data_IF_847940834595
#
_entry.id   IF_847940834595
#
_cell.length_a   1.000
_cell.length_b   1.000
_cell.length_c   1.000
_cell.angle_alpha   90.00
_cell.angle_beta   90.00
_cell.angle_gamma   90.00
#
_symmetry.space_group_name_H-M   'P 1'
#
loop_
_entity.id
_entity.type
_entity.pdbx_description
1 polymer ?
#
# COMPACT_ATOMS: atom_id res chain seq x y z
N UNK A 1 39.55 29.00 -5.16
CA UNK A 1 39.17 28.00 -6.00
C UNK A 1 38.18 26.79 -4.94
N UNK A 2 36.96 27.72 -4.99
CA UNK A 2 36.20 26.78 -4.06
C UNK A 2 35.26 26.38 -4.89
N UNK A 3 34.69 24.93 -5.30
CA UNK A 3 33.95 24.87 -6.17
C UNK A 3 32.41 24.66 -5.46
N UNK A 4 31.29 25.30 -5.59
CA UNK A 4 30.08 25.42 -4.98
C UNK A 4 29.34 24.21 -5.81
N UNK A 5 29.64 23.02 -4.70
CA UNK A 5 28.31 21.81 -5.00
C UNK A 5 27.29 22.59 -4.69
N UNK A 6 26.79 22.82 -5.88
CA UNK A 6 25.02 23.29 -5.62
C UNK A 6 24.36 22.10 -5.24
N UNK A 7 24.03 21.73 -3.83
CA UNK A 7 23.05 21.26 -3.39
C UNK A 7 21.77 21.31 -3.92
N UNK A 8 21.19 20.96 -5.03
CA UNK A 8 19.78 21.31 -5.43
C UNK A 8 18.96 20.87 -4.26
N UNK A 9 18.06 22.10 -3.87
CA UNK A 9 16.83 22.05 -2.66
C UNK A 9 16.15 20.73 -2.86
N UNK A 10 15.81 19.43 -2.36
CA UNK A 10 15.06 18.48 -1.99
C UNK A 10 13.69 18.73 -1.24
N UNK A 11 12.71 19.25 -2.47
CA UNK A 11 11.53 19.56 -1.70
C UNK A 11 10.60 18.70 -2.97
N UNK A 12 11.29 18.52 -3.95
CA UNK A 12 10.50 17.58 -5.60
C UNK A 12 10.13 15.69 -4.72
N UNK A 13 8.96 15.51 -4.47
CA UNK A 13 8.51 14.33 -4.33
C UNK A 13 9.12 13.41 -5.18
N UNK A 14 9.31 12.18 -4.81
CA UNK A 14 9.67 11.24 -6.36
C UNK A 14 8.18 10.21 -6.36
N UNK A 15 7.66 10.24 -7.40
CA UNK A 15 6.35 9.34 -6.98
C UNK A 15 6.43 8.15 -8.16
N UNK A 16 6.16 7.32 -7.55
CA UNK A 16 5.76 5.83 -8.01
C UNK A 16 4.12 5.59 -9.07
N UNK A 17 3.69 5.49 -9.70
CA UNK A 17 2.12 5.49 -9.85
C UNK A 17 2.16 4.00 -11.14
N UNK A 18 1.77 2.93 -9.95
CA UNK A 18 1.38 1.61 -10.46
C UNK A 18 -0.07 1.14 -10.94
N UNK A 19 -0.14 0.81 -11.97
CA UNK A 19 -1.83 -0.08 -11.93
C UNK A 19 -1.23 -1.73 -12.02
N UNK A 20 -2.06 -2.39 -12.02
CA UNK A 20 -1.79 -3.95 -11.99
C UNK A 20 -3.47 -4.55 -12.00
N UNK A 21 -3.35 -4.88 -13.83
CA UNK A 21 -4.33 -5.37 -14.46
C UNK A 21 -4.34 -6.42 -15.25
N UNK A 22 -5.48 -7.51 -14.82
CA UNK A 22 -5.43 -8.72 -15.15
C UNK A 22 -6.01 -8.62 -16.96
N UNK A 23 -5.50 -9.35 -17.69
CA UNK A 23 -6.18 -9.17 -19.17
C UNK A 23 -7.18 -9.06 -19.52
N UNK A 24 -8.13 -8.39 -18.56
CA UNK A 24 -10.42 -8.74 -19.15
C UNK A 24 -10.64 -7.22 -18.60
N UNK A 25 -10.56 -6.61 -20.24
CA UNK A 25 -11.97 -5.42 -20.21
C UNK A 25 -11.92 -4.38 -18.99
N UNK A 26 -10.99 -4.09 -18.00
CA UNK A 26 -11.03 -3.43 -16.98
C UNK A 26 -10.86 -2.04 -17.14
N UNK A 27 -11.52 -0.71 -17.64
CA UNK A 27 -11.14 0.61 -17.39
C UNK A 27 -10.24 0.93 -16.17
N UNK A 28 -9.12 1.05 -16.12
CA UNK A 28 -8.16 1.28 -15.03
C UNK A 28 -7.63 2.61 -15.62
N UNK A 29 -8.01 3.89 -15.48
CA UNK A 29 -7.95 5.13 -16.18
C UNK A 29 -7.24 5.86 -14.68
N UNK A 30 -7.44 5.33 -13.40
CA UNK A 30 -6.55 6.15 -12.49
C UNK A 30 -5.11 6.86 -12.34
N UNK A 31 -4.78 5.36 -13.09
CA UNK A 31 -3.04 5.97 -12.87
C UNK A 31 -2.68 7.20 -14.07
N UNK A 32 -3.55 6.88 -15.31
CA UNK A 32 -3.60 8.41 -15.67
C UNK A 32 -3.79 9.57 -15.55
N UNK A 33 -4.80 9.38 -14.95
CA UNK A 33 -5.17 11.07 -14.27
C UNK A 33 -4.47 11.24 -13.26
N UNK A 34 -4.05 10.37 -11.84
CA UNK A 34 -2.77 10.21 -11.16
C UNK A 34 -1.27 11.09 -11.43
N UNK A 35 -0.93 10.58 -12.80
CA UNK A 35 0.00 11.35 -14.21
C UNK A 35 0.17 12.43 -14.00
N UNK A 36 -1.47 12.71 -14.67
CA UNK A 36 -1.54 14.13 -14.97
C UNK A 36 -1.46 15.06 -13.70
N UNK A 37 -2.11 14.53 -12.34
CA UNK A 37 -2.05 15.14 -11.56
C UNK A 37 -1.22 15.76 -10.35
N UNK A 38 -0.10 14.66 -10.71
CA UNK A 38 1.49 15.21 -10.07
C UNK A 38 2.11 15.94 -11.12
N UNK A 39 1.85 15.56 -12.75
CA UNK A 39 2.80 16.54 -13.61
C UNK A 39 2.21 17.86 -13.06
N UNK A 40 0.86 18.18 -13.05
CA UNK A 40 0.32 19.21 -13.04
C UNK A 40 0.22 20.43 -11.64
N UNK A 41 0.95 19.34 -10.63
CA UNK A 41 1.76 20.12 -9.26
C UNK A 41 3.36 19.54 -9.21
N UNK A 42 4.03 19.90 -10.77
CA UNK A 42 5.02 20.30 -10.76
C UNK A 42 6.03 18.87 -10.74
N UNK A 43 5.98 17.88 -9.83
CA UNK A 43 6.78 16.56 -10.11
C UNK A 43 7.22 16.70 -11.84
N UNK A 44 8.47 16.44 -11.71
CA UNK A 44 9.49 16.21 -12.64
C UNK A 44 9.18 14.79 -13.94
N UNK A 45 9.12 14.79 -14.88
CA UNK A 45 8.89 13.54 -15.66
C UNK A 45 9.58 12.40 -15.14
N UNK A 46 10.80 12.84 -15.00
CA UNK A 46 12.15 12.02 -14.47
C UNK A 46 11.53 11.63 -13.18
N UNK A 47 11.22 12.21 -12.82
CA UNK A 47 11.05 11.69 -11.27
C UNK A 47 9.56 10.66 -10.96
N UNK A 48 8.71 10.55 -11.83
CA UNK A 48 7.52 10.06 -12.14
C UNK A 48 7.79 8.55 -12.76
N UNK A 49 7.76 7.33 -12.26
CA UNK A 49 7.68 5.78 -12.72
C UNK A 49 6.26 5.51 -12.94
N UNK A 50 6.21 5.57 -14.14
CA UNK A 50 4.47 4.40 -14.65
C UNK A 50 4.75 2.96 -15.05
N UNK A 51 3.39 2.40 -14.23
CA UNK A 51 3.71 1.23 -14.68
C UNK A 51 1.87 0.60 -15.39
N UNK A 52 2.00 0.72 -16.41
CA UNK A 52 0.83 0.41 -17.21
C UNK A 52 0.88 -0.61 -18.35
N UNK A 53 -0.35 -1.29 -18.53
CA UNK A 53 -0.55 -2.76 -19.15
C UNK A 53 -0.34 -2.01 -20.68
N UNK A 54 -0.71 -0.59 -21.07
CA UNK A 54 -1.46 -0.17 -22.21
C UNK A 54 -2.28 -0.87 -23.01
N UNK A 55 -3.95 -1.45 -22.68
CA UNK A 55 -4.20 -2.49 -23.72
C UNK A 55 -5.66 -1.49 -24.21
N UNK A 56 -5.88 -0.53 -23.28
CA UNK A 56 -7.45 0.40 -23.43
C UNK A 56 -7.36 1.50 -24.80
N UNK A 57 -6.45 2.02 -24.65
CA UNK A 57 -6.54 2.95 -25.87
C UNK A 57 -6.37 2.71 -27.14
N UNK A 58 -5.82 1.51 -27.70
CA UNK A 58 -5.72 0.96 -28.60
C UNK A 58 -6.63 -0.29 -28.78
N UNK A 59 -7.48 -0.72 -27.69
CA UNK A 59 -8.29 -1.62 -27.93
C UNK A 59 -8.99 -1.81 -29.46
N UNK A 60 -9.58 -3.18 -29.38
CA UNK A 60 -10.84 -2.75 -30.70
C UNK A 60 -11.86 -2.99 -30.23
N UNK A 61 -12.73 -2.64 -28.82
CA UNK A 61 -13.74 -2.44 -28.35
C UNK A 61 -13.76 -1.05 -28.04
N UNK A 62 -12.22 -0.49 -27.84
CA UNK A 62 -12.78 1.28 -27.28
C UNK A 62 -13.19 1.90 -28.37
N UNK A 63 -14.31 2.57 -28.69
CA UNK A 63 -14.88 3.26 -29.16
C UNK A 63 -14.58 4.87 -29.84
N UNK A 64 -13.28 5.30 -28.92
CA UNK A 64 -13.03 6.48 -28.86
C UNK A 64 -11.28 5.80 -28.58
N UNK A 65 -10.56 5.42 -30.34
CA UNK A 65 -9.25 5.28 -30.12
C UNK A 65 -8.12 6.28 -30.08
N UNK A 66 -7.57 5.65 -28.99
CA UNK A 66 -6.37 6.61 -28.84
C UNK A 66 -6.51 7.29 -27.33
N UNK A 67 -7.87 7.43 -26.82
CA UNK A 67 -8.59 7.88 -26.17
C UNK A 67 -9.10 7.26 -24.23
N UNK A 68 -8.92 7.24 -23.27
CA UNK A 68 -9.31 6.84 -22.43
C UNK A 68 -9.53 7.84 -20.84
N UNK A 69 -10.65 7.92 -20.65
CA UNK A 69 -11.46 8.64 -19.96
C UNK A 69 -11.72 7.87 -18.20
N UNK A 70 -11.68 8.95 -17.45
CA UNK A 70 -12.14 8.45 -15.87
C UNK A 70 -13.86 8.66 -15.59
N UNK A 71 -14.60 9.48 -16.44
CA UNK A 71 -15.54 10.14 -16.00
C UNK A 71 -16.56 10.34 -17.24
N UNK A 72 -17.77 10.31 -17.15
CA UNK A 72 -19.27 11.02 -18.24
C UNK A 72 -18.48 12.35 -18.64
N UNK A 73 -18.07 12.85 -18.46
CA UNK A 73 -17.32 13.97 -18.64
C UNK A 73 -16.44 13.73 -20.03
N UNK A 74 -15.48 12.70 -20.53
CA UNK A 74 -15.12 11.86 -21.53
C UNK A 74 -13.77 13.13 -21.92
N UNK A 75 -13.25 13.51 -20.75
CA UNK A 75 -12.04 14.13 -20.97
C UNK A 75 -10.66 12.85 -20.69
N UNK A 76 -10.17 13.37 -21.98
CA UNK A 76 -8.77 12.36 -22.46
C UNK A 76 -7.66 12.33 -21.09
N UNK A 77 -7.35 11.01 -20.14
CA UNK A 77 -6.81 10.99 -19.62
C UNK A 77 -5.43 10.65 -20.14
N UNK A 78 -5.84 9.76 -21.40
CA UNK A 78 -4.28 9.41 -21.86
C UNK A 78 -3.25 9.78 -22.63
N UNK A 79 -3.81 10.66 -23.07
CA UNK A 79 -2.72 11.45 -23.77
C UNK A 79 -1.60 12.60 -22.99
N UNK A 80 -0.32 12.14 -23.36
CA UNK A 80 0.43 12.86 -22.59
C UNK A 80 1.39 11.62 -21.43
N UNK A 81 0.45 10.59 -21.24
CA UNK A 81 1.20 9.80 -20.42
C UNK A 81 2.41 9.27 -20.82
N UNK A 82 3.87 9.14 -19.96
CA UNK A 82 4.95 8.42 -20.15
C UNK A 82 4.74 7.58 -19.12
N UNK A 83 4.58 5.83 -20.31
CA UNK A 83 4.44 4.99 -19.75
C UNK A 83 6.17 4.20 -19.59
N UNK A 84 6.24 4.14 -18.37
CA UNK A 84 8.18 3.12 -18.05
C UNK A 84 8.18 1.34 -18.18
N UNK A 85 7.09 0.99 -18.04
CA UNK A 85 6.52 -0.26 -17.73
C UNK A 85 5.41 -0.39 -18.50
N UNK A 86 5.46 -1.43 -19.47
CA UNK A 86 4.31 -1.48 -20.38
C UNK A 86 4.27 -2.99 -20.62
N UNK A 87 2.46 -3.16 -20.69
CA UNK A 87 2.13 -5.11 -21.23
C UNK A 87 2.71 -5.96 -20.20
N UNK A 88 3.68 -6.50 -20.72
CA UNK A 88 4.77 -7.84 -19.95
C UNK A 88 5.72 -7.34 -18.84
N UNK A 89 5.93 -5.96 -18.66
CA UNK A 89 6.73 -5.43 -17.76
C UNK A 89 5.88 -5.02 -16.66
N UNK A 90 4.85 -4.95 -16.27
CA UNK A 90 3.77 -4.89 -15.79
C UNK A 90 3.59 -6.36 -14.48
N UNK A 91 5.03 -6.70 -13.93
CA UNK A 91 5.19 -8.12 -13.10
C UNK A 91 5.18 -7.18 -11.43
N UNK A 92 5.06 -7.72 -10.43
CA UNK A 92 5.53 -8.23 -9.32
C UNK A 92 6.72 -7.51 -8.80
N UNK A 93 7.34 -8.30 -9.59
CA UNK A 93 8.78 -8.60 -9.61
C UNK A 93 9.48 -6.96 -10.13
N UNK A 94 9.34 -6.60 -11.05
CA UNK A 94 9.70 -5.16 -11.94
C UNK A 94 9.38 -4.23 -10.66
N UNK A 95 7.88 -4.71 -10.24
CA UNK A 95 7.52 -3.12 -9.30
C UNK A 95 8.44 -3.18 -8.18
N UNK A 96 8.69 -4.72 -7.26
CA UNK A 96 9.65 -4.37 -5.90
C UNK A 96 10.67 -4.07 -6.52
N UNK A 97 11.47 -4.45 -7.52
CA UNK A 97 13.30 -4.06 -8.10
C UNK A 97 12.94 -3.01 -8.32
N UNK A 98 11.90 -1.89 -8.71
CA UNK A 98 12.21 -0.65 -9.01
C UNK A 98 11.88 0.26 -7.72
N UNK A 99 10.66 -0.53 -6.94
CA UNK A 99 10.77 0.48 -5.36
C UNK A 99 12.21 0.20 -4.51
N UNK A 100 12.89 -0.81 -5.08
CA UNK A 100 14.53 -1.26 -4.60
C UNK A 100 15.24 -0.56 -5.19
N UNK A 101 15.26 0.40 -6.41
CA UNK A 101 16.13 1.24 -6.72
C UNK A 101 17.36 0.01 -7.56
N UNK A 102 16.80 -0.94 -7.93
CA UNK A 102 17.71 -2.48 -8.68
C UNK A 102 18.46 -1.89 -9.85
N UNK A 103 20.09 -2.19 -9.85
CA UNK A 103 21.05 -2.00 -10.63
C UNK A 103 21.10 -2.12 -12.22
N UNK A 104 20.09 -3.76 -12.14
CA UNK A 104 20.13 -4.75 -13.34
C UNK A 104 18.78 -3.91 -14.67
N UNK A 105 17.62 -3.97 -14.02
CA UNK A 105 16.56 -2.74 -14.73
C UNK A 105 17.21 -1.33 -14.82
N UNK A 106 18.32 -0.59 -14.32
CA UNK A 106 18.81 0.27 -13.84
C UNK A 106 20.13 0.54 -15.54
N UNK A 107 20.58 -0.47 -15.28
CA UNK A 107 21.19 -0.74 -16.47
C UNK A 107 20.91 -1.14 -17.67
N UNK A 108 19.66 -1.40 -17.71
CA UNK A 108 18.83 -2.07 -19.02
C UNK A 108 18.03 -0.79 -19.56
N UNK A 109 18.49 0.30 -18.95
CA UNK A 109 17.72 1.49 -19.14
C UNK A 109 16.52 1.59 -18.43
N UNK A 110 15.90 1.29 -18.02
CA UNK A 110 14.84 1.12 -17.47
C UNK A 110 15.07 2.16 -16.28
N UNK A 111 13.45 3.11 -15.93
CA UNK A 111 13.42 3.59 -14.57
C UNK A 111 13.45 3.19 -13.48
N UNK A 112 13.96 3.46 -12.44
CA UNK A 112 13.75 3.30 -10.82
C UNK A 112 13.74 4.06 -10.04
N UNK A 113 13.06 3.83 -9.15
CA UNK A 113 13.77 4.57 -7.48
C UNK A 113 14.98 4.97 -7.43
N UNK A 114 15.31 6.35 -7.44
CA UNK A 114 16.32 7.15 -6.78
C UNK A 114 16.96 8.24 -5.97
N UNK A 115 15.45 7.77 -5.22
CA UNK A 115 15.40 8.54 -3.95
C UNK A 115 16.40 8.40 -2.73
N UNK A 116 16.88 9.28 -2.18
CA UNK A 116 17.89 8.86 -0.58
C UNK A 116 17.02 9.43 0.55
N UNK A 117 17.60 9.55 1.43
CA UNK A 117 17.23 10.34 2.90
C UNK A 117 16.14 11.36 3.04
N UNK A 118 16.53 12.10 2.21
CA UNK A 118 15.94 13.71 2.01
C UNK A 118 14.67 13.62 1.36
N UNK A 119 14.70 12.66 0.33
CA UNK A 119 13.91 12.67 -0.59
C UNK A 119 12.04 12.17 0.18
N UNK A 120 11.26 12.08 -0.50
CA UNK A 120 9.68 11.81 -0.04
C UNK A 120 9.25 11.01 -1.61
N UNK A 121 8.34 9.86 -1.00
CA UNK A 121 8.16 9.08 -1.92
C UNK A 121 6.34 8.88 -1.85
N UNK A 122 6.19 9.10 -3.04
CA UNK A 122 4.26 9.08 -3.16
C UNK A 122 4.32 7.56 -3.72
N UNK A 123 3.50 6.53 -3.55
CA UNK A 123 3.52 5.30 -4.04
C UNK A 123 1.54 5.63 -4.53
N UNK A 124 1.13 4.98 -6.11
CA UNK A 124 -0.37 4.80 -5.92
C UNK A 124 -0.17 3.63 -6.50
N UNK A 125 -1.03 2.71 -5.86
CA UNK A 125 -1.20 0.71 -6.67
C UNK A 125 -2.74 1.32 -7.02
N UNK A 126 -3.23 0.81 -8.38
CA UNK A 126 -5.14 0.91 -8.72
C UNK A 126 -4.73 -0.95 -9.25
N UNK A 127 -5.74 -1.01 -8.95
CA UNK A 127 -5.93 -2.69 -9.51
C UNK A 127 -7.01 -3.47 -8.63
N UNK A 128 -6.85 -5.21 -8.93
CA UNK A 128 -7.50 -6.30 -8.74
C UNK A 128 -6.83 -6.14 -6.45
N UNK A 129 -7.59 -7.16 -5.99
CA UNK A 129 -6.65 -7.31 -4.61
C UNK A 129 -7.47 -8.77 -4.45
N UNK A 130 -7.03 -9.23 -3.22
CA UNK A 130 -8.26 -10.42 -2.57
C UNK A 130 -7.24 -10.05 -1.50
N UNK A 131 -7.67 -11.03 -0.13
CA UNK A 131 -7.10 -11.15 1.46
C UNK A 131 -5.56 -11.81 1.08
N UNK A 132 -4.95 -10.73 1.19
CA UNK A 132 -3.30 -10.47 1.74
C UNK A 132 -2.53 -10.58 0.14
N UNK A 133 -3.42 -10.13 -0.89
CA UNK A 133 -2.72 -9.92 -1.97
C UNK A 133 -3.37 -8.86 -3.26
N UNK A 134 -2.38 -8.28 -3.50
CA UNK A 134 -2.74 -7.26 -4.84
C UNK A 134 -2.05 -7.81 -6.20
N UNK A 135 -3.02 -7.86 -7.42
CA UNK A 135 -3.06 -8.63 -8.20
C UNK A 135 -2.66 -7.81 -9.43
N UNK A 136 -1.54 -8.17 -10.37
CA UNK A 136 -0.78 -8.08 -11.38
C UNK A 136 -1.39 -9.42 -12.51
N UNK A 137 -1.20 -8.59 -13.83
CA UNK A 137 -1.06 -9.51 -15.17
C UNK A 137 -0.81 -11.00 -14.96
N UNK A 138 -1.31 -11.75 -14.81
CA UNK A 138 -1.29 -13.17 -14.51
C UNK A 138 -0.30 -13.95 -13.50
N UNK A 139 -0.25 -12.83 -12.26
CA UNK A 139 0.79 -13.00 -11.10
C UNK A 139 0.14 -11.91 -9.98
N UNK A 140 0.22 -12.59 -8.63
CA UNK A 140 0.07 -11.56 -7.80
C UNK A 140 1.75 -11.40 -7.05
N UNK A 141 1.39 -10.62 -6.03
CA UNK A 141 2.01 -9.80 -5.18
C UNK A 141 1.80 -10.03 -3.55
N UNK A 142 2.74 -10.91 -2.76
CA UNK A 142 2.09 -11.27 -1.54
C UNK A 142 2.15 -9.75 -0.42
N UNK A 143 1.32 -9.73 0.14
CA UNK A 143 1.26 -8.62 1.46
C UNK A 143 2.59 -9.24 2.48
N UNK A 144 3.22 -9.88 2.48
CA UNK A 144 4.60 -9.69 3.45
C UNK A 144 5.58 -8.90 2.13
N UNK A 145 5.67 -9.56 0.63
CA UNK A 145 6.78 -9.52 -0.11
C UNK A 145 6.69 -7.75 -0.66
N UNK A 146 5.50 -7.14 -0.16
CA UNK A 146 5.33 -5.67 -0.44
C UNK A 146 5.99 -5.10 1.09
N UNK A 147 5.42 -5.66 1.95
CA UNK A 147 6.06 -4.98 3.20
C UNK A 147 7.40 -5.32 3.51
N UNK A 148 7.93 -6.09 3.03
CA UNK A 148 9.76 -6.34 3.16
C UNK A 148 10.04 -5.94 2.25
N UNK A 149 9.74 -5.05 1.49
CA UNK A 149 10.41 -4.24 0.24
C UNK A 149 10.23 -2.88 0.80
N UNK A 150 8.83 -2.15 1.42
CA UNK A 150 8.74 -1.22 2.09
C UNK A 150 9.96 -1.20 3.67
N UNK A 151 10.22 -1.95 4.24
CA UNK A 151 11.53 -2.36 4.72
C UNK A 151 12.61 -2.17 4.63
N UNK A 152 12.96 -2.80 3.55
CA UNK A 152 14.52 -3.06 2.76
C UNK A 152 14.53 -1.08 2.80
N UNK A 153 13.40 -0.53 1.75
CA UNK A 153 13.46 0.51 1.48
C UNK A 153 13.80 1.61 2.78
N UNK A 154 13.07 1.45 3.97
CA UNK A 154 13.58 1.81 4.99
C UNK A 154 14.85 2.10 5.63
N UNK A 155 15.39 0.54 5.64
CA UNK A 155 16.88 0.15 6.01
C UNK A 155 17.85 0.72 5.33
N UNK A 156 17.37 0.92 3.75
CA UNK A 156 18.37 1.98 2.98
C UNK A 156 17.96 3.43 2.59
N UNK A 157 17.29 3.76 3.76
CA UNK A 157 17.35 5.49 4.15
C UNK A 157 17.06 5.72 2.34
N UNK A 158 16.32 5.28 2.01
CA UNK A 158 15.57 5.57 0.43
C UNK A 158 14.12 6.28 0.37
N UNK A 159 14.12 6.97 1.84
CA UNK A 159 13.28 7.91 2.15
C UNK A 159 13.04 8.82 2.89
N UNK A 160 12.89 9.93 3.41
CA UNK A 160 12.34 10.80 4.34
C UNK A 160 11.30 10.27 4.97
N UNK A 161 10.22 10.29 3.96
CA UNK A 161 8.81 10.01 4.36
C UNK A 161 8.67 9.40 3.53
N UNK A 162 7.13 8.05 3.05
CA UNK A 162 6.62 7.34 1.95
C UNK A 162 5.04 7.45 2.26
N UNK A 163 4.39 7.95 0.82
CA UNK A 163 3.15 7.38 1.23
C UNK A 163 2.37 7.01 0.53
N UNK A 164 1.76 5.65 0.85
CA UNK A 164 1.06 4.82 -0.43
C UNK A 164 -0.58 4.62 -0.16
N UNK A 165 -0.98 4.82 -1.71
CA UNK A 165 -2.34 4.96 -1.57
C UNK A 165 -2.62 3.20 -2.24
N UNK A 166 -3.70 2.79 -2.27
CA UNK A 166 -3.53 1.31 -2.75
C UNK A 166 -5.05 0.89 -2.88
N UNK A 167 -5.59 1.13 -4.29
CA UNK A 167 -6.85 1.06 -4.98
C UNK A 167 -6.97 -0.59 -5.13
N UNK A 168 -7.84 -1.37 -4.18
CA UNK A 168 -8.14 -3.26 -4.56
C UNK A 168 -9.41 -3.19 -3.74
N UNK A 169 -9.54 -4.31 -3.84
CA UNK A 169 -10.22 -5.28 -2.76
C UNK A 169 -9.60 -5.90 -1.74
N UNK A 170 -10.06 -6.00 -0.74
CA UNK A 170 -9.46 -6.83 0.69
C UNK A 170 -8.33 -5.62 0.97
N UNK A 171 -7.92 -4.27 0.30
CA UNK A 171 -6.42 -3.85 0.48
C UNK A 171 -6.18 -3.49 1.72
N UNK A 172 -6.82 -3.36 2.93
CA UNK A 172 -6.72 -3.44 3.96
C UNK A 172 -5.78 -4.55 4.92
N UNK A 173 -5.72 -5.91 4.00
CA UNK A 173 -5.60 -6.76 4.58
C UNK A 173 -3.63 -6.91 3.89
N UNK A 174 -3.66 -6.73 3.02
CA UNK A 174 -2.21 -5.67 2.92
C UNK A 174 -1.19 -5.22 4.22
N UNK A 175 -1.88 -4.54 5.12
CA UNK A 175 -1.60 -3.57 6.02
C UNK A 175 -1.52 -4.27 7.69
N UNK A 176 -2.97 -4.17 7.95
CA UNK A 176 -3.33 -5.11 8.87
C UNK A 176 -2.11 -5.98 9.87
N UNK A 177 -1.84 -5.38 10.82
CA UNK A 177 -0.61 -6.13 11.64
C UNK A 177 0.71 -6.84 11.21
N UNK A 178 0.39 -6.62 9.59
CA UNK A 178 1.54 -6.00 8.42
C UNK A 178 3.20 -5.52 8.89
N UNK A 179 2.04 -3.45 8.54
CA UNK A 179 2.90 -2.93 8.83
C UNK A 179 3.42 -1.94 9.95
N UNK A 180 4.34 -1.86 10.34
CA UNK A 180 5.03 -1.55 11.59
C UNK A 180 4.38 -0.26 11.36
N UNK A 181 4.33 0.51 12.60
CA UNK A 181 3.74 2.05 12.83
C UNK A 181 5.16 3.14 12.75
N UNK A 182 6.38 2.89 13.35
CA UNK A 182 7.26 3.76 13.16
C UNK A 182 8.07 3.83 12.26
N UNK A 183 7.71 3.39 10.73
CA UNK A 183 8.82 3.29 9.27
C UNK A 183 8.77 4.69 8.57
N UNK A 184 7.85 5.75 9.05
CA UNK A 184 8.11 6.73 8.36
C UNK A 184 7.13 6.64 6.93
N UNK A 185 6.35 5.71 7.28
CA UNK A 185 5.03 5.15 6.39
C UNK A 185 4.09 5.69 6.57
N UNK A 186 2.91 6.23 5.45
CA UNK A 186 1.54 6.29 5.81
C UNK A 186 0.89 5.79 4.30
N UNK A 187 -0.06 5.20 4.98
CA UNK A 187 -0.59 4.21 4.02
C UNK A 187 -2.36 4.64 3.96
N UNK A 188 -2.48 4.40 3.03
CA UNK A 188 -4.52 4.84 2.28
C UNK A 188 -4.75 3.32 1.63
N UNK A 189 -5.67 2.85 2.37
CA UNK A 189 -6.37 1.72 1.41
C UNK A 189 -7.85 2.30 1.01
N UNK A 190 -8.33 1.62 -0.08
CA UNK A 190 -9.69 2.08 -0.91
C UNK A 190 -11.04 0.77 0.06
N UNK A 191 -10.15 -0.29 0.58
CA UNK A 191 -11.29 -1.19 1.62
C UNK A 191 -10.59 -1.64 2.99
N UNK A 192 -11.66 -2.46 3.66
CA UNK A 192 -11.02 -2.74 4.79
C UNK A 192 -10.48 -4.01 4.25
N UNK A 193 -10.02 -5.02 5.43
CA UNK A 193 -9.48 -6.38 5.17
C UNK A 193 -10.38 -7.05 4.48
N UNK A 194 -11.54 -7.19 4.93
CA UNK A 194 -13.15 -8.11 4.36
C UNK A 194 -14.17 -7.34 3.73
N UNK A 195 -13.84 -6.51 2.72
CA UNK A 195 -14.49 -6.32 1.67
C UNK A 195 -13.80 -5.63 0.74
N UNK A 196 -14.87 -5.75 -0.33
CA UNK A 196 -14.37 -5.25 -2.25
C UNK A 196 -14.22 -3.20 -1.97
N UNK A 197 -13.83 -3.74 -2.86
CA UNK A 197 -13.39 -2.20 -3.54
C UNK A 197 -14.83 -1.67 -4.36
N UNK A 198 -14.72 -0.38 -4.56
CA UNK A 198 -15.87 0.01 -5.39
C UNK A 198 -15.62 0.75 -6.98
N UNK A 199 -15.99 0.26 -7.94
CA UNK A 199 -16.08 0.94 -9.22
C UNK A 199 -17.09 2.26 -9.51
N UNK A 200 -16.78 3.13 -10.14
CA UNK A 200 -17.89 4.43 -10.70
C UNK A 200 -17.68 4.45 -12.04
N UNK A 201 -18.96 5.12 -12.66
CA UNK A 201 -19.19 5.50 -13.92
C UNK A 201 -19.41 3.90 -15.08
N UNK A 202 -20.30 3.60 -14.54
CA UNK A 202 -20.39 1.67 -14.97
C UNK A 202 -21.57 2.03 -16.25
N UNK A 203 -22.26 3.10 -15.92
CA UNK A 203 -23.08 3.02 -17.35
C UNK A 203 -23.17 4.65 -18.33
N UNK A 204 -22.02 4.46 -18.80
CA UNK A 204 -21.79 5.10 -19.84
C UNK A 204 -22.65 4.49 -21.30
N UNK A 205 -22.54 5.70 -21.88
CA UNK A 205 -23.96 5.25 -22.68
C UNK A 205 -23.12 4.59 -24.36
N UNK A 206 -21.43 5.21 -24.60
CA UNK A 206 -20.85 4.28 -25.51
C UNK A 206 -19.82 3.83 -25.24
N UNK A 207 -19.62 3.22 -23.57
CA UNK A 207 -18.44 2.85 -23.12
C UNK A 207 -19.51 1.65 -22.29
N UNK A 208 -19.44 0.38 -22.61
CA UNK A 208 -19.96 -0.27 -21.63
C UNK A 208 -18.29 -1.24 -20.60
N UNK A 209 -17.87 -0.23 -19.77
CA UNK A 209 -17.09 -1.03 -19.15
C UNK A 209 -16.76 0.17 -17.76
N UNK A 210 -16.76 0.40 -16.84
CA UNK A 210 -16.69 1.39 -15.83
C UNK A 210 -15.26 1.97 -15.92
N UNK A 211 -15.39 3.06 -15.19
CA UNK A 211 -14.22 4.25 -16.03
C UNK A 211 -13.56 4.66 -14.87
N UNK A 212 -13.62 4.42 -13.38
CA UNK A 212 -12.25 4.39 -12.37
C UNK A 212 -13.39 3.45 -11.46
N UNK A 213 -12.10 3.65 -10.15
CA UNK A 213 -12.41 2.95 -8.98
C UNK A 213 -12.88 4.47 -8.46
N UNK A 214 -13.60 4.12 -7.30
CA UNK A 214 -14.50 5.40 -5.83
C UNK A 214 -13.60 5.77 -5.53
N UNK A 215 -12.73 4.96 -4.50
CA UNK A 215 -11.73 5.37 -3.60
C UNK A 215 -10.15 6.29 -4.60
N UNK A 216 -10.21 5.87 -5.70
CA UNK A 216 -9.43 6.37 -6.39
C UNK A 216 -9.95 7.83 -7.13
N UNK A 217 -10.99 7.68 -7.62
CA UNK A 217 -11.31 9.12 -8.10
C UNK A 217 -11.79 10.21 -7.06
N UNK A 218 -12.33 9.33 -5.68
CA UNK A 218 -12.38 10.86 -4.84
C UNK A 218 -11.80 11.53 -4.47
N UNK A 219 -9.98 10.15 -3.71
CA UNK A 219 -8.75 11.74 -3.47
C UNK A 219 -8.09 12.19 -5.08
N UNK A 220 -8.11 11.62 -5.90
CA UNK A 220 -7.77 12.23 -7.61
C UNK A 220 -8.60 13.48 -7.24
N UNK A 221 -9.92 13.56 -6.92
CA UNK A 221 -10.68 14.97 -6.99
C UNK A 221 -10.40 15.90 -6.50
N UNK A 222 -10.56 15.52 -4.62
CA UNK A 222 -10.05 16.17 -3.95
C UNK A 222 -8.74 16.95 -3.84
N UNK A 223 -7.58 16.41 -4.45
CA UNK A 223 -6.11 16.76 -4.98
C UNK A 223 -6.12 17.67 -5.83
N UNK A 224 -7.16 17.70 -6.86
CA UNK A 224 -7.38 18.81 -8.05
C UNK A 224 -8.36 20.01 -7.61
N UNK A 225 -8.91 20.02 -6.66
CA UNK A 225 -9.32 21.12 -6.10
C UNK A 225 -8.88 21.73 -4.92
N UNK A 226 -8.66 20.89 -4.35
CA UNK A 226 -7.61 21.83 -3.28
C UNK A 226 -6.61 22.03 -3.26
N UNK A 227 -5.44 23.02 -2.95
CA UNK A 227 -4.18 23.16 -3.10
C UNK A 227 -3.74 22.27 -1.99
N UNK A 228 -3.05 20.87 -2.55
CA UNK A 228 -1.98 19.77 -2.11
C UNK A 228 -1.00 20.57 -1.12
N UNK A 229 -0.69 21.79 -1.20
CA UNK A 229 0.55 22.62 -0.15
C UNK A 229 -0.49 23.19 0.83
N UNK A 230 -1.50 23.07 0.93
CA UNK A 230 -2.39 23.92 2.63
C UNK A 230 -2.71 22.44 2.58
N UNK A 231 -3.30 21.62 1.60
CA UNK A 231 -3.93 19.89 2.03
C UNK A 231 -3.51 19.07 3.16
N UNK A 232 -3.63 18.58 4.47
CA UNK A 232 -3.16 17.71 4.71
C UNK A 232 -3.72 16.16 4.50
N UNK A 233 -2.81 15.21 4.92
CA UNK A 233 -3.24 13.70 4.23
C UNK A 233 -4.47 13.72 5.35
N UNK A 234 -4.19 13.94 6.51
CA UNK A 234 -5.12 13.17 7.56
C UNK A 234 -6.58 14.30 6.75
N UNK A 235 -6.33 15.47 6.41
CA UNK A 235 -7.57 16.21 5.78
C UNK A 235 -8.22 15.55 4.84
N UNK A 236 -7.44 14.86 3.74
CA UNK A 236 -7.64 14.56 2.39
C UNK A 236 -8.18 13.20 2.84
N UNK A 237 -7.72 12.64 3.92
CA UNK A 237 -7.96 11.22 4.14
C UNK A 237 -9.51 10.98 4.26
N UNK A 238 -10.18 11.85 5.57
CA UNK A 238 -11.02 12.24 6.42
C UNK A 238 -12.21 12.40 5.16
N UNK A 239 -11.65 13.24 4.16
CA UNK A 239 -12.57 13.66 3.04
C UNK A 239 -12.88 12.25 2.05
N UNK A 240 -12.00 11.95 1.66
CA UNK A 240 -12.23 10.70 0.92
C UNK A 240 -12.87 9.67 1.50
N UNK A 241 -12.85 9.25 2.99
CA UNK A 241 -13.13 8.60 3.30
C UNK A 241 -14.74 9.06 3.66
N UNK A 242 -15.21 10.02 3.57
CA UNK A 242 -16.75 10.53 3.90
C UNK A 242 -17.18 10.06 2.14
N UNK A 243 -16.55 10.37 1.41
CA UNK A 243 -17.05 10.64 0.52
C UNK A 243 -17.30 9.11 -0.79
N UNK A 244 -16.27 8.02 0.02
CA UNK A 244 -16.24 6.49 -0.40
C UNK A 244 -16.71 6.11 0.30
N UNK A 245 -18.66 5.59 -0.37
CA UNK A 245 -19.69 5.10 0.22
C UNK A 245 -19.57 3.75 0.45
N UNK A 246 -18.92 3.35 -0.80
CA UNK A 246 -19.56 1.77 -1.06
C UNK A 246 -18.53 0.38 -0.58
N UNK A 247 -17.27 1.45 0.41
CA UNK A 247 -16.07 0.62 0.96
C UNK A 247 -15.73 1.38 2.23
N UNK A 248 -15.21 0.84 3.14
CA UNK A 248 -14.17 1.70 4.32
C UNK A 248 -12.74 1.84 4.05
N UNK A 249 -12.75 3.11 3.48
CA UNK A 249 -11.08 3.66 3.78
C UNK A 249 -10.32 3.39 4.69
N UNK A 250 -9.04 2.65 5.18
CA UNK A 250 -8.55 2.55 5.90
C UNK A 250 -6.77 3.29 5.87
N UNK A 251 -6.39 3.58 7.08
CA UNK A 251 -5.17 4.21 7.47
C UNK A 251 -4.20 3.25 7.84
N UNK A 252 -3.06 2.93 7.71
CA UNK A 252 -2.22 2.17 8.10
C UNK A 252 -0.84 3.21 8.57
N UNK A 253 0.17 2.54 9.33
CA UNK A 253 1.17 3.34 9.77
C UNK A 253 1.51 4.48 10.26
N UNK A 254 2.94 5.32 10.26
CA UNK A 254 2.30 6.64 11.53
C UNK A 254 1.40 7.67 11.35
N UNK A 255 0.26 6.95 12.25
CA UNK A 255 -0.71 7.96 12.47
C UNK A 255 -0.61 8.77 13.81
N UNK A 256 -0.60 9.99 13.62
CA UNK A 256 -0.25 11.01 15.00
C UNK A 256 -1.13 10.70 16.01
N UNK A 257 -1.11 9.85 16.60
CA UNK A 257 -1.26 9.58 18.21
C UNK A 257 -0.23 8.52 18.71
N UNK A 258 1.20 8.50 18.88
CA UNK A 258 1.27 7.52 19.39
C UNK A 258 1.46 6.65 20.82
N UNK A 259 0.43 7.69 21.13
CA UNK A 259 0.24 7.17 23.10
C UNK A 259 -0.48 5.85 23.10
N UNK A 260 -1.43 5.46 21.88
CA UNK A 260 -2.20 3.96 22.32
C UNK A 260 -2.33 2.90 21.84
N UNK A 261 -1.07 2.86 20.93
CA UNK A 261 -0.89 1.33 20.66
C UNK A 261 0.49 0.42 21.17
N UNK A 262 -0.12 -0.48 22.32
CA UNK A 262 1.17 -1.25 22.49
C UNK A 262 1.61 -1.82 20.90
N UNK A 263 3.16 -2.36 21.11
CA UNK A 263 3.43 -3.39 20.16
C UNK A 263 2.96 -4.23 19.74
N UNK A 264 2.42 -4.62 18.47
CA UNK A 264 1.61 -5.53 18.26
C UNK A 264 1.95 -6.55 18.17
N UNK A 265 1.17 -7.78 19.04
CA UNK A 265 1.79 -9.14 19.40
C UNK A 265 2.51 -9.84 18.65
N UNK A 266 2.14 -9.55 17.15
CA UNK A 266 3.16 -10.15 16.11
C UNK A 266 4.48 -9.01 15.60
N UNK A 267 5.06 -8.55 15.95
CA UNK A 267 5.83 -7.91 16.13
C UNK A 267 6.93 -7.88 17.22
N UNK A 268 6.11 -8.59 18.30
CA UNK A 268 6.80 -9.08 19.54
C UNK A 268 7.24 -10.50 19.28
N UNK A 269 6.63 -11.45 18.47
CA UNK A 269 6.69 -12.69 17.85
C UNK A 269 7.65 -12.45 16.73
N UNK A 270 8.09 -11.44 15.50
CA UNK A 270 9.12 -11.75 15.05
C UNK A 270 10.12 -11.65 15.68
N UNK A 271 9.96 -10.40 16.12
CA UNK A 271 11.70 -10.16 17.11
C UNK A 271 12.17 -11.50 18.16
N UNK A 272 10.63 -12.14 18.84
CA UNK A 272 11.43 -13.33 19.59
C UNK A 272 12.01 -14.27 18.36
N UNK A 273 11.35 -14.92 17.32
CA UNK A 273 11.55 -15.77 15.94
C UNK A 273 12.85 -15.33 16.25
N UNK A 274 13.36 -14.14 15.28
CA UNK A 274 14.51 -13.79 14.79
C UNK A 274 15.94 -14.31 15.70
N UNK A 275 15.57 -13.35 17.49
CA UNK A 275 16.41 -13.93 18.47
C UNK A 275 16.62 -15.67 18.72
N UNK A 276 15.00 -16.60 18.16
CA UNK A 276 15.85 -17.56 18.27
C UNK A 276 16.79 -18.33 16.97
N UNK A 277 16.38 -17.61 15.80
CA UNK A 277 17.43 -18.13 14.48
C UNK A 277 18.66 -17.53 14.69
N UNK A 278 18.49 -16.23 15.48
CA UNK A 278 20.74 -15.69 16.00
C UNK A 278 20.61 -16.59 16.90
N UNK A 279 20.42 -17.22 17.23
CA UNK A 279 20.93 -18.24 19.01
C UNK A 279 22.15 -18.93 18.72
N UNK A 280 23.46 -18.40 18.68
CA UNK A 280 24.70 -18.73 18.26
C UNK A 280 24.75 -19.78 19.34
N UNK A 281 24.11 -19.93 20.30
CA UNK A 281 24.63 -20.76 21.56
C UNK A 281 23.57 -21.44 21.91
N UNK A 282 23.59 -22.49 22.71
CA UNK A 282 22.66 -23.58 22.84
C UNK A 282 21.72 -23.15 24.47
N UNK A 283 22.32 -22.64 25.21
CA UNK A 283 22.02 -21.55 26.74
C UNK A 283 20.82 -20.59 25.88
N UNK A 284 21.23 -20.11 25.36
CA UNK A 284 20.78 -19.08 24.30
C UNK A 284 19.89 -19.39 23.68
N UNK A 285 19.53 -20.16 22.82
CA UNK A 285 18.95 -20.59 22.03
C UNK A 285 17.44 -21.56 22.68
N UNK A 286 17.65 -22.17 23.73
CA UNK A 286 16.29 -22.76 24.87
C UNK A 286 15.97 -21.61 25.75
N UNK A 287 16.79 -20.36 25.85
CA UNK A 287 15.93 -19.43 26.36
C UNK A 287 15.57 -18.18 25.35
N UNK A 288 15.52 -18.52 24.04
CA UNK A 288 14.87 -17.62 23.24
C UNK A 288 13.68 -18.19 22.49
N UNK A 289 13.87 -19.69 22.76
CA UNK A 289 12.76 -20.97 22.23
C UNK A 289 11.60 -20.67 23.12
N UNK A 290 12.10 -20.82 24.88
CA UNK A 290 10.76 -20.54 25.82
C UNK A 290 10.12 -19.18 25.56
N UNK A 291 11.07 -18.18 25.54
CA UNK A 291 10.06 -16.81 25.10
C UNK A 291 9.42 -16.73 24.20
N UNK A 292 9.38 -17.24 23.11
CA UNK A 292 8.58 -17.11 21.73
C UNK A 292 7.63 -18.31 22.04
N UNK A 293 7.54 -19.65 23.06
CA UNK A 293 6.76 -20.30 22.59
C UNK A 293 5.52 -19.69 23.58
N UNK A 294 6.38 -19.15 24.99
CA UNK A 294 5.15 -18.42 26.06
C UNK A 294 4.70 -17.19 25.20
N UNK A 295 5.11 -16.84 24.43
CA UNK A 295 4.41 -15.47 23.23
C UNK A 295 3.07 -16.19 22.40
N UNK A 296 3.82 -17.25 21.73
CA UNK A 296 2.60 -18.20 20.99
C UNK A 296 1.43 -18.64 22.09
N UNK A 297 1.55 -19.23 23.25
CA UNK A 297 0.29 -19.29 23.95
C UNK A 297 -0.33 -18.63 24.51
N UNK A 298 0.30 -17.63 24.91
CA UNK A 298 -0.80 -16.03 24.99
C UNK A 298 -1.46 -15.99 23.61
N UNK A 299 -1.24 -15.64 22.50
CA UNK A 299 -1.78 -15.80 21.24
C UNK A 299 -2.81 -16.49 21.04
N UNK A 300 -2.88 -17.69 21.32
CA UNK A 300 -3.96 -18.58 21.48
C UNK A 300 -4.56 -18.40 22.83
N UNK A 301 -4.28 -17.89 23.72
CA UNK A 301 -5.25 -17.71 24.97
C UNK A 301 -5.71 -16.19 24.78
N UNK A 302 -5.30 -15.19 24.04
CA UNK A 302 -6.41 -14.21 23.48
C UNK A 302 -7.24 -14.60 22.50
N UNK A 303 -7.09 -15.80 21.44
CA UNK A 303 -8.02 -15.73 20.98
C UNK A 303 -9.32 -16.41 21.64
N UNK A 304 -9.01 -16.80 22.98
CA UNK A 304 -10.11 -17.20 23.00
C UNK A 304 -10.81 -16.17 24.31
N UNK A 305 -10.31 -15.18 24.43
CA UNK A 305 -10.74 -13.96 25.46
C UNK A 305 -12.05 -13.46 25.66
N UNK A 306 -13.05 -14.07 23.79
CA UNK A 306 -14.39 -13.43 24.07
C UNK A 306 -14.96 -14.88 24.73
N UNK A 307 -14.32 -16.47 24.48
CA UNK A 307 -15.16 -17.02 25.26
C UNK A 307 -14.94 -17.48 26.46
N UNK A 308 -13.69 -16.43 27.21
CA UNK A 308 -13.59 -16.34 28.64
C UNK A 308 -14.29 -15.68 29.13
N UNK A 309 -14.99 -14.28 28.92
CA UNK A 309 -15.45 -12.98 28.94
C UNK A 309 -17.25 -14.04 29.38
N UNK A 310 -17.07 -14.70 27.73
CA UNK A 310 -18.95 -15.37 28.45
C UNK A 310 -19.08 -16.57 29.27
N UNK A 311 -17.74 -16.89 29.83
CA UNK A 311 -17.65 -18.26 31.22
C UNK A 311 -18.08 -17.11 32.41
N UNK A 312 -17.02 -15.93 31.80
CA UNK A 312 -17.32 -14.84 33.60
C UNK A 312 -18.61 -14.58 33.36
N UNK A 313 -19.10 -14.13 32.34
CA UNK A 313 -20.77 -13.90 32.60
C UNK A 313 -21.75 -14.55 32.87
N UNK A 314 -21.46 -15.79 32.66
CA UNK A 314 -22.33 -16.98 33.11
C UNK A 314 -22.13 -17.71 34.38
N UNK A 315 -21.05 -16.55 35.13
CA UNK A 315 -21.32 -16.90 36.84
C UNK A 315 -19.86 -17.98 36.53
N UNK A 316 -19.33 -18.03 36.12
CA UNK A 316 -17.94 -18.94 36.70
C UNK A 316 -16.75 -18.19 37.60
N UNK A 317 -16.19 -18.40 38.32
CA UNK A 317 -15.48 -17.81 39.60
C UNK A 317 -14.16 -17.42 38.71
N UNK A 318 -13.96 -16.07 38.35
CA UNK A 318 -12.53 -15.38 37.82
C UNK A 318 -11.56 -16.17 38.57
N UNK A 319 -11.28 -16.81 39.51
CA UNK A 319 -10.09 -17.44 40.45
C UNK A 319 -9.83 -18.59 39.57
N UNK A 320 -10.65 -19.53 39.74
CA UNK A 320 -10.91 -20.44 38.56
C UNK A 320 -10.39 -20.89 37.19
N UNK A 321 -11.39 -19.70 36.40
CA UNK A 321 -10.59 -19.59 34.90
C UNK A 321 -9.55 -18.89 34.88
N UNK A 322 -8.46 -18.17 36.06
CA UNK A 322 -7.17 -17.32 35.90
C UNK A 322 -6.63 -18.75 36.00
N UNK A 323 -6.75 -19.83 36.95
CA UNK A 323 -5.95 -21.17 37.67
C UNK A 323 -5.78 -22.45 35.77
N UNK A 324 -7.35 -22.29 35.33
CA UNK A 324 -7.35 -22.49 34.21
C UNK A 324 -6.48 -22.17 32.96
N UNK A 325 -6.52 -21.11 32.99
CA UNK A 325 -5.69 -20.12 32.03
C UNK A 325 -4.08 -20.20 32.32
N UNK A 326 -3.99 -20.75 33.24
CA UNK A 326 -2.49 -20.63 34.15
C UNK A 326 -1.95 -21.97 33.87
N UNK A 327 -2.65 -22.98 33.92
CA UNK A 327 -1.96 -24.66 33.90
C UNK A 327 -1.88 -25.23 32.75
N UNK A 328 -2.59 -24.32 31.64
CA UNK A 328 -2.18 -24.37 30.13
C UNK A 328 -1.03 -23.72 29.80
N UNK A 329 -0.85 -22.57 30.47
CA UNK A 329 0.62 -21.69 30.21
C UNK A 329 1.57 -22.29 30.88
N UNK A 330 1.53 -22.46 32.04
CA UNK A 330 2.62 -23.11 32.52
C UNK A 330 3.67 -24.60 32.10
#
# INVERSE_FOLDING_TARGET
MDSENSTKSTDVPTTLVATAKEPEWLGNSDVFHAYHLVRKNKVPAENIITFAYDDIAKNRKNPFKGKVFQDYEHKDVYNGVVIDYRGRDVTPDNFMMVLKGDDKLEANKKKVLKSGPNDNVFIFFSGHGASSVIVFPGEELLAMELNDTLAYMRSKKMFNKLVLYVEACNAGSMFHDVLPSNMGIYVTTAANEDEDSSALFCSDKDIDVCLADEYSYEWLLDSEYKDIKTRTLDEQYEEVKRCTVFSHVMKYGEMRNAADRKPSCQAHLFTKSRRLFEAAREEAHEIAWHRLYRALQILEVAQQTSHLMELCKAGYEVEALIDCVHNICS
#
